data_IF_386242549685
#
_entry.id   IF_386242549685
#
_cell.length_a   1.000
_cell.length_b   1.000
_cell.length_c   1.000
_cell.angle_alpha   90.00
_cell.angle_beta   90.00
_cell.angle_gamma   90.00
#
_symmetry.space_group_name_H-M   'P 1'
#
loop_
_entity.id
_entity.type
_entity.pdbx_description
1 polymer ?
#
# COMPACT_ATOMS: atom_id res chain seq x y z
N UNK A 1 -9.23 -29.63 8.53
CA UNK A 1 -10.71 -29.36 9.22
C UNK A 1 -11.81 -28.99 8.20
N UNK A 2 -13.03 -29.67 8.53
CA UNK A 2 -14.34 -29.21 7.43
C UNK A 2 -14.87 -27.69 7.80
N UNK A 3 -14.92 -27.41 6.98
CA UNK A 3 -15.14 -25.52 6.80
C UNK A 3 -16.72 -25.24 8.03
N UNK A 4 -17.55 -26.66 8.55
CA UNK A 4 -18.28 -25.94 9.49
C UNK A 4 -17.76 -26.26 10.98
N UNK A 5 -16.67 -27.05 10.78
CA UNK A 5 -16.13 -26.86 12.32
C UNK A 5 -15.83 -26.01 12.59
N UNK A 6 -14.77 -25.12 11.67
CA UNK A 6 -13.97 -24.24 11.97
C UNK A 6 -15.48 -22.62 11.75
N UNK A 7 -15.97 -22.59 11.32
CA UNK A 7 -17.08 -21.66 11.47
C UNK A 7 -17.48 -21.88 12.70
N UNK A 8 -17.77 -23.33 13.46
CA UNK A 8 -18.34 -23.07 14.58
C UNK A 8 -17.53 -22.24 15.76
N UNK A 9 -15.95 -22.91 15.70
CA UNK A 9 -15.06 -22.87 16.76
C UNK A 9 -14.93 -21.02 16.47
N UNK A 10 -14.55 -20.96 14.86
CA UNK A 10 -14.56 -18.93 15.30
C UNK A 10 -15.79 -18.46 15.98
N UNK A 11 -16.88 -18.51 16.07
CA UNK A 11 -18.17 -18.26 16.30
C UNK A 11 -18.43 -18.25 17.54
N UNK A 12 -18.07 -19.37 17.91
CA UNK A 12 -17.89 -19.67 19.91
C UNK A 12 -16.83 -18.95 20.49
N UNK A 13 -15.84 -18.75 20.03
CA UNK A 13 -14.40 -17.31 20.35
C UNK A 13 -14.02 -17.79 21.66
N UNK A 14 -14.10 -19.37 22.06
CA UNK A 14 -13.30 -20.22 23.31
C UNK A 14 -12.04 -20.78 23.17
N UNK A 15 -12.20 -21.01 21.53
CA UNK A 15 -10.57 -21.79 21.40
C UNK A 15 -9.99 -20.81 20.28
N UNK A 16 -8.41 -21.05 20.41
CA UNK A 16 -7.60 -20.20 19.13
C UNK A 16 -7.51 -20.67 17.81
N UNK A 17 -8.16 -20.48 17.33
CA UNK A 17 -8.62 -21.12 15.37
C UNK A 17 -7.07 -20.87 14.75
N UNK A 18 -5.92 -20.23 14.89
CA UNK A 18 -4.17 -19.92 14.64
C UNK A 18 -4.00 -21.28 14.62
N UNK A 19 -4.41 -22.40 15.52
CA UNK A 19 -3.34 -23.66 14.60
C UNK A 19 -3.96 -24.43 13.88
N UNK A 20 -5.71 -24.05 13.56
CA UNK A 20 -6.12 -24.49 12.05
C UNK A 20 -5.47 -24.05 11.23
N UNK A 21 -4.99 -23.03 11.08
CA UNK A 21 -4.52 -22.07 9.51
C UNK A 21 -3.57 -21.96 8.98
N UNK A 22 -3.74 -22.60 7.75
CA UNK A 22 -1.66 -22.58 7.16
C UNK A 22 -1.84 -21.25 6.93
N UNK A 23 -0.38 -20.88 7.95
CA UNK A 23 -0.25 -19.53 7.97
C UNK A 23 1.35 -19.33 6.90
N UNK A 24 1.93 -20.86 6.26
CA UNK A 24 3.20 -20.37 5.60
C UNK A 24 2.94 -19.63 4.61
N UNK A 25 2.05 -19.05 3.64
CA UNK A 25 1.76 -18.55 2.94
C UNK A 25 1.08 -17.17 2.95
N UNK A 26 1.18 -16.38 4.46
CA UNK A 26 0.92 -15.35 4.81
C UNK A 26 2.12 -14.58 4.43
N UNK A 27 1.45 -13.58 3.25
CA UNK A 27 2.10 -12.51 3.25
C UNK A 27 1.37 -10.67 3.56
N UNK A 28 2.34 -9.80 3.28
CA UNK A 28 1.82 -8.52 4.14
C UNK A 28 1.77 -8.41 2.79
N UNK A 29 0.47 -7.73 1.69
CA UNK A 29 0.50 -7.53 0.35
C UNK A 29 0.83 -6.00 0.81
N UNK A 30 1.21 -5.64 -0.56
CA UNK A 30 1.73 -3.81 -0.51
C UNK A 30 3.21 -3.62 0.41
N UNK A 31 3.95 -4.96 1.01
CA UNK A 31 5.43 -4.56 1.80
C UNK A 31 6.13 -4.46 0.32
N UNK A 32 6.04 -5.07 -0.52
CA UNK A 32 7.01 -4.94 -1.50
C UNK A 32 7.93 -4.02 -2.09
N UNK A 33 8.96 -3.40 -1.42
CA UNK A 33 8.79 -1.51 -2.76
C UNK A 33 9.76 -2.03 -4.04
N UNK A 34 9.51 -1.81 -5.09
CA UNK A 34 9.90 -1.90 -6.10
C UNK A 34 10.61 -0.50 -6.74
N UNK A 35 11.39 -0.42 -7.15
CA UNK A 35 12.97 0.75 -7.33
C UNK A 35 12.40 1.13 -8.44
N UNK A 36 12.06 2.41 -9.24
CA UNK A 36 11.99 2.83 -10.41
C UNK A 36 12.92 3.41 -10.75
N UNK A 37 13.37 3.97 -11.81
CA UNK A 37 14.11 5.18 -12.29
C UNK A 37 13.12 5.60 -13.24
N UNK A 38 13.07 7.23 -13.38
CA UNK A 38 12.11 7.61 -13.91
C UNK A 38 12.75 9.22 -14.51
N UNK A 39 13.26 9.30 -15.78
CA UNK A 39 13.25 10.99 -16.25
C UNK A 39 13.13 11.97 -16.36
N UNK A 40 12.80 12.80 -15.84
CA UNK A 40 11.89 14.17 -15.87
C UNK A 40 12.96 15.80 -16.76
N UNK A 41 12.42 16.06 -18.14
CA UNK A 41 12.91 17.54 -18.03
C UNK A 41 13.20 17.99 -16.53
N UNK A 42 14.39 19.22 -17.40
CA UNK A 42 14.34 19.85 -15.79
C UNK A 42 13.82 20.89 -15.31
N UNK A 43 12.98 21.75 -16.02
CA UNK A 43 12.23 22.34 -15.62
C UNK A 43 10.89 21.29 -14.98
N UNK A 44 10.83 20.36 -15.14
CA UNK A 44 9.72 19.40 -14.23
C UNK A 44 10.54 19.61 -12.73
N UNK A 45 11.77 19.45 -12.78
CA UNK A 45 12.29 19.00 -11.20
C UNK A 45 12.41 19.90 -10.73
N UNK A 46 13.01 21.75 -11.08
CA UNK A 46 12.54 22.48 -10.30
C UNK A 46 11.35 23.31 -10.49
N UNK A 47 10.41 22.70 -10.92
CA UNK A 47 9.06 23.51 -10.45
C UNK A 47 8.67 21.97 -9.29
N UNK A 48 8.90 21.00 -9.34
CA UNK A 48 8.69 20.07 -7.95
C UNK A 48 9.85 20.47 -6.61
N UNK A 49 11.03 20.78 -6.91
CA UNK A 49 11.42 21.42 -5.86
C UNK A 49 11.14 22.44 -5.08
N UNK A 50 10.70 23.43 -5.98
CA UNK A 50 9.84 24.48 -5.44
C UNK A 50 8.66 24.27 -4.58
N UNK A 51 7.46 23.65 -5.42
CA UNK A 51 6.77 23.24 -4.41
C UNK A 51 6.84 22.43 -2.81
N UNK A 52 7.54 21.69 -3.14
CA UNK A 52 8.13 20.98 -1.92
C UNK A 52 8.59 21.84 -1.09
N UNK A 53 9.93 22.52 -1.44
CA UNK A 53 10.37 23.43 -0.68
C UNK A 53 9.12 24.37 -0.17
N UNK A 54 8.51 24.89 -0.56
CA UNK A 54 7.41 25.67 -0.31
C UNK A 54 6.38 24.61 0.89
N UNK A 55 6.17 23.27 0.54
CA UNK A 55 5.49 22.32 1.75
C UNK A 55 6.25 21.51 2.95
N UNK A 56 7.60 22.19 2.91
CA UNK A 56 8.77 21.65 3.85
C UNK A 56 8.74 20.15 3.55
N UNK A 57 8.66 19.66 2.40
CA UNK A 57 8.97 17.96 2.38
C UNK A 57 10.09 17.70 1.20
N UNK A 58 10.37 16.70 1.25
CA UNK A 58 11.82 16.19 -0.23
C UNK A 58 10.88 16.07 -1.42
N UNK A 59 11.49 16.08 -2.13
CA UNK A 59 11.41 16.20 -3.58
C UNK A 59 10.66 14.23 -3.91
N UNK A 60 10.86 13.61 -3.11
CA UNK A 60 10.30 11.85 -3.43
C UNK A 60 9.60 12.13 -2.58
N UNK A 61 8.86 13.15 -1.46
CA UNK A 61 7.62 12.52 -0.65
C UNK A 61 6.57 13.22 -1.81
N UNK A 62 6.67 14.58 -2.08
CA UNK A 62 5.42 15.21 -2.98
C UNK A 62 5.55 14.41 -4.34
N UNK A 63 6.71 13.75 -5.49
CA UNK A 63 6.26 12.86 -5.97
C UNK A 63 5.54 11.63 -5.48
N UNK A 64 5.83 10.90 -4.59
CA UNK A 64 4.99 9.86 -3.90
C UNK A 64 3.72 10.23 -3.58
N UNK A 65 2.90 11.04 -3.26
CA UNK A 65 1.93 11.76 -3.05
C UNK A 65 0.71 11.81 -3.91
N UNK A 66 1.34 12.73 -5.18
CA UNK A 66 1.13 13.22 -6.46
C UNK A 66 0.27 11.67 -7.17
N UNK A 67 1.49 11.25 -7.18
CA UNK A 67 1.18 9.84 -7.63
C UNK A 67 0.15 9.03 -7.11
N UNK A 68 0.22 8.73 -5.72
CA UNK A 68 -1.01 8.12 -5.06
C UNK A 68 -2.64 8.83 -5.15
N UNK A 69 -2.31 10.05 -5.15
CA UNK A 69 -3.69 10.90 -5.31
C UNK A 69 -4.19 10.91 -7.00
N UNK A 70 -3.53 11.08 -7.66
CA UNK A 70 -3.89 10.75 -9.19
C UNK A 70 -4.14 9.51 -9.31
N UNK A 71 -3.29 8.25 -9.04
CA UNK A 71 -3.98 6.75 -9.06
C UNK A 71 -5.58 6.68 -8.58
N UNK A 72 -5.73 7.38 -7.13
CA UNK A 72 -6.98 6.93 -6.63
C UNK A 72 -7.85 8.09 -7.40
N UNK A 73 -8.23 8.96 -7.88
CA UNK A 73 -8.45 10.24 -8.62
C UNK A 73 -8.83 8.99 -9.99
N UNK A 74 -7.74 8.43 -10.70
CA UNK A 74 -8.29 7.71 -11.40
C UNK A 74 -9.11 6.48 -11.62
N UNK A 75 -8.64 5.69 -10.41
CA UNK A 75 -9.35 4.48 -9.63
C UNK A 75 -11.24 4.76 -9.47
N UNK A 76 -11.25 5.96 -8.62
CA UNK A 76 -12.41 6.09 -8.54
C UNK A 76 -13.46 6.54 -9.38
N UNK A 77 -12.64 6.85 -10.94
CA UNK A 77 -13.54 7.09 -12.28
C UNK A 77 -13.95 6.22 -13.03
N UNK A 78 -13.37 4.83 -12.18
CA UNK A 78 -13.82 3.71 -13.12
C UNK A 78 -15.20 2.84 -11.99
#
# INVERSE_FOLDING_TARGET
>A
MKAKDFDMKFDQGNEDIFEDLDLSTRRRVNQEYKRINVDFPSWVVDSLDREAARIGVTRQAIIKFWLVERLRAEAVDK
#
